data_IF_922416410699
#
_entry.id   IF_922416410699
#
_cell.length_a   1.000
_cell.length_b   1.000
_cell.length_c   1.000
_cell.angle_alpha   90.00
_cell.angle_beta   90.00
_cell.angle_gamma   90.00
#
_symmetry.space_group_name_H-M   'P 1'
#
loop_
_entity.id
_entity.type
_entity.pdbx_description
1 polymer ?
#
# COMPACT_ATOMS: atom_id res chain seq x y z
N UNK A 1 7.52 -63.95 -5.51
CA UNK A 1 6.89 -63.06 -6.00
C UNK A 1 6.26 -61.82 -4.83
N UNK A 2 5.57 -62.64 -3.68
CA UNK A 2 5.62 -61.12 -2.90
C UNK A 2 6.62 -60.73 -2.22
N UNK A 3 7.65 -61.38 -1.67
CA UNK A 3 9.48 -60.67 -1.98
C UNK A 3 9.82 -59.72 -2.65
N UNK A 4 9.88 -59.51 -3.69
CA UNK A 4 10.46 -59.00 -5.17
C UNK A 4 9.24 -57.67 -5.02
N UNK A 5 7.92 -57.92 -5.32
CA UNK A 5 6.80 -56.85 -4.90
C UNK A 5 7.23 -55.93 -3.72
N UNK A 6 7.83 -56.69 -2.76
CA UNK A 6 8.34 -55.70 -1.43
C UNK A 6 9.28 -55.10 -1.32
N UNK A 7 10.04 -55.41 -1.85
CA UNK A 7 11.44 -54.65 -2.21
C UNK A 7 11.18 -53.71 -3.46
N UNK A 8 10.24 -53.74 -4.05
CA UNK A 8 10.31 -52.59 -5.15
C UNK A 8 9.63 -51.83 -4.28
N UNK A 9 8.38 -52.09 -4.11
CA UNK A 9 7.75 -51.13 -2.92
C UNK A 9 8.63 -50.49 -1.82
N UNK A 10 9.57 -50.65 -1.23
CA UNK A 10 10.43 -50.25 -0.48
C UNK A 10 11.32 -49.21 -0.68
N UNK A 11 12.10 -49.74 -1.70
CA UNK A 11 12.81 -49.10 -2.96
C UNK A 11 12.02 -48.11 -3.24
N UNK A 12 11.11 -47.74 -3.96
CA UNK A 12 10.26 -46.79 -4.49
C UNK A 12 10.03 -45.85 -3.17
N UNK A 13 9.79 -46.24 -1.93
CA UNK A 13 9.04 -45.03 -1.07
C UNK A 13 10.22 -44.62 -0.36
N UNK A 14 11.52 -45.38 -0.47
CA UNK A 14 13.13 -44.46 -0.04
C UNK A 14 13.27 -43.44 -1.21
N UNK A 15 13.49 -43.83 -2.35
CA UNK A 15 12.98 -42.62 -3.36
C UNK A 15 12.58 -42.01 -3.43
N UNK A 16 10.84 -42.02 -3.15
CA UNK A 16 10.12 -40.82 -3.12
C UNK A 16 10.58 -40.07 -1.23
N UNK A 17 10.73 -40.73 -0.58
CA UNK A 17 11.06 -39.96 0.77
C UNK A 17 12.60 -39.37 0.65
N UNK A 18 13.40 -39.78 -0.52
CA UNK A 18 14.82 -38.82 -0.32
C UNK A 18 14.67 -37.68 -1.07
N UNK A 19 13.78 -38.07 -2.34
CA UNK A 19 12.65 -37.00 -3.14
C UNK A 19 12.62 -35.71 -2.58
N UNK A 20 11.78 -36.17 -1.31
CA UNK A 20 10.66 -35.09 -0.72
C UNK A 20 11.82 -34.48 0.27
N UNK A 21 13.03 -35.19 1.18
CA UNK A 21 13.88 -34.38 1.93
C UNK A 21 14.84 -33.64 1.32
N UNK A 22 15.28 -34.11 -0.30
CA UNK A 22 16.05 -32.88 -1.01
C UNK A 22 15.13 -31.39 -1.14
N UNK A 23 13.95 -31.77 -1.23
CA UNK A 23 13.51 -30.56 -2.02
C UNK A 23 12.78 -30.17 -0.78
N UNK A 24 12.52 -30.11 0.54
CA UNK A 24 12.59 -29.36 1.92
C UNK A 24 13.58 -29.14 2.17
N UNK A 25 14.61 -29.56 2.02
CA UNK A 25 15.58 -29.31 2.53
C UNK A 25 16.62 -27.85 1.52
N UNK A 26 16.25 -28.20 -0.03
CA UNK A 26 16.30 -27.03 -1.04
C UNK A 26 15.55 -25.56 -0.44
N UNK A 27 14.12 -25.67 0.21
CA UNK A 27 12.71 -25.24 0.35
C UNK A 27 13.67 -24.29 1.68
N UNK A 28 14.37 -25.04 2.59
CA UNK A 28 15.04 -24.75 4.02
C UNK A 28 15.47 -23.76 3.76
N UNK A 29 16.74 -24.13 2.92
CA UNK A 29 18.15 -23.20 2.14
C UNK A 29 17.20 -21.90 1.69
N UNK A 30 16.30 -22.18 1.29
CA UNK A 30 15.79 -20.54 0.46
C UNK A 30 15.08 -20.11 1.40
N UNK A 31 14.50 -20.00 2.51
CA UNK A 31 13.89 -19.47 3.78
C UNK A 31 14.83 -18.93 4.36
N UNK A 32 16.38 -19.74 4.32
CA UNK A 32 17.12 -18.86 5.48
C UNK A 32 17.70 -17.69 5.06
N UNK A 33 18.09 -17.84 3.30
CA UNK A 33 18.51 -16.67 2.71
C UNK A 33 17.63 -15.57 2.65
N UNK A 34 16.29 -15.76 2.75
CA UNK A 34 15.22 -14.58 3.07
C UNK A 34 15.58 -13.87 3.78
N UNK A 35 15.63 -15.13 4.85
CA UNK A 35 15.68 -14.49 6.48
C UNK A 35 16.71 -13.59 6.41
N UNK A 36 17.73 -14.24 6.08
CA UNK A 36 19.40 -13.21 6.17
C UNK A 36 18.97 -12.05 5.80
N UNK A 37 18.54 -11.42 4.66
CA UNK A 37 18.20 -10.69 3.76
C UNK A 37 17.40 -9.59 4.69
N UNK A 38 16.61 -10.35 5.35
CA UNK A 38 15.31 -9.48 6.35
C UNK A 38 16.51 -9.35 7.31
N UNK A 39 16.94 -9.83 7.62
CA UNK A 39 17.73 -9.47 9.30
C UNK A 39 18.63 -7.55 8.68
N UNK A 40 19.60 -8.30 7.82
CA UNK A 40 20.09 -7.38 7.31
C UNK A 40 19.46 -5.49 7.20
N UNK A 41 18.42 -6.12 6.40
CA UNK A 41 17.18 -4.66 6.21
C UNK A 41 17.09 -4.25 7.82
N UNK A 42 16.35 -5.12 8.64
CA UNK A 42 16.04 -4.73 10.36
C UNK A 42 17.49 -4.31 10.89
N UNK A 43 18.64 -4.59 10.80
CA UNK A 43 19.60 -4.08 10.98
C UNK A 43 20.02 -2.59 10.63
N UNK A 44 19.71 -2.18 9.70
CA UNK A 44 19.84 -0.90 8.83
C UNK A 44 20.79 -1.16 7.60
N UNK A 45 20.69 -2.27 6.93
CA UNK A 45 21.93 -2.63 6.01
C UNK A 45 21.03 -3.04 4.52
N UNK A 46 21.15 -1.79 3.73
CA UNK A 46 20.51 -1.94 2.34
C UNK A 46 20.39 -3.38 1.90
N UNK A 47 19.80 -3.80 1.18
CA UNK A 47 19.93 -5.19 0.51
C UNK A 47 19.88 -4.37 -1.27
N UNK A 48 20.43 -5.61 -2.26
CA UNK A 48 20.32 -5.25 -3.82
C UNK A 48 19.28 -5.34 -3.80
N UNK A 49 18.87 -4.00 -5.37
CA UNK A 49 17.48 -4.21 -5.49
C UNK A 49 17.29 -5.45 -6.34
N UNK A 50 17.85 -6.12 -7.14
CA UNK A 50 17.64 -7.39 -8.31
C UNK A 50 17.10 -8.64 -7.08
N UNK A 51 17.52 -8.72 -6.26
CA UNK A 51 17.21 -9.74 -5.30
C UNK A 51 15.84 -9.19 -4.46
N UNK A 52 15.06 -8.59 -4.36
CA UNK A 52 13.96 -7.75 -3.72
C UNK A 52 13.69 -7.74 -4.54
N UNK A 53 13.22 -7.49 -6.06
CA UNK A 53 12.46 -7.62 -6.86
C UNK A 53 11.89 -9.32 -7.18
N UNK A 54 13.02 -10.22 -7.40
CA UNK A 54 12.88 -11.80 -7.17
C UNK A 54 12.67 -11.95 -6.07
N UNK A 55 12.42 -11.71 -5.05
CA UNK A 55 12.48 -12.16 -3.93
C UNK A 55 10.66 -12.36 -3.19
N UNK A 56 10.74 -12.94 -2.32
CA UNK A 56 9.07 -13.15 -1.66
C UNK A 56 8.41 -11.95 -1.25
N UNK A 57 7.58 -11.41 -0.92
CA UNK A 57 6.42 -10.32 -0.83
C UNK A 57 6.97 -10.13 0.84
N UNK A 58 7.45 -10.81 1.63
CA UNK A 58 8.01 -10.60 3.09
C UNK A 58 9.15 -9.93 2.68
N UNK A 59 10.07 -9.93 1.95
CA UNK A 59 11.36 -9.31 2.24
C UNK A 59 11.39 -7.92 1.41
N UNK A 60 10.73 -7.52 0.01
CA UNK A 60 9.59 -6.53 -0.26
C UNK A 60 8.84 -5.71 0.57
N UNK A 61 8.20 -6.36 1.81
CA UNK A 61 7.83 -5.25 3.16
C UNK A 61 8.84 -5.15 4.24
N UNK A 62 9.63 -6.08 4.08
CA UNK A 62 11.03 -5.20 4.62
C UNK A 62 11.56 -4.16 4.68
N UNK A 63 11.85 -4.62 3.24
CA UNK A 63 12.76 -3.32 1.92
C UNK A 63 11.82 -1.74 2.35
N UNK A 64 10.38 -1.98 2.34
CA UNK A 64 9.64 -1.02 2.39
C UNK A 64 10.10 -0.11 3.72
N UNK A 65 9.94 -1.14 4.55
CA UNK A 65 9.81 -0.75 6.06
C UNK A 65 11.49 -0.02 6.61
N UNK A 66 12.33 -0.90 5.60
CA UNK A 66 13.62 0.29 6.11
C UNK A 66 13.75 1.35 5.20
N UNK A 67 12.97 1.95 3.92
CA UNK A 67 13.00 2.77 3.57
C UNK A 67 12.11 3.81 4.57
N UNK A 68 11.18 3.77 5.21
CA UNK A 68 10.40 4.20 6.02
C UNK A 68 10.99 4.73 6.70
N UNK A 69 12.02 4.09 7.27
CA UNK A 69 12.59 4.45 8.84
C UNK A 69 14.06 5.67 8.54
N UNK A 70 14.10 5.57 6.84
CA UNK A 70 14.99 6.48 6.50
C UNK A 70 14.42 7.38 5.88
N UNK A 71 13.26 7.97 6.04
CA UNK A 71 12.36 9.11 5.18
C UNK A 71 12.45 9.07 3.88
N UNK A 72 12.83 7.92 3.34
CA UNK A 72 12.96 7.41 1.77
C UNK A 72 11.60 6.98 1.11
N UNK A 73 10.60 7.98 1.21
CA UNK A 73 9.11 7.47 1.37
C UNK A 73 8.69 6.89 -0.36
N UNK A 74 9.65 7.60 -1.06
CA UNK A 74 9.40 7.65 -2.88
C UNK A 74 10.06 5.80 -2.84
N UNK A 75 11.13 5.53 -2.55
CA UNK A 75 11.36 4.00 -2.26
C UNK A 75 10.69 3.28 -1.80
N UNK A 76 10.17 3.30 -0.50
CA UNK A 76 9.36 2.73 -0.24
C UNK A 76 8.18 2.46 -0.50
N UNK A 77 7.25 3.58 -1.37
CA UNK A 77 6.04 3.67 -2.27
C UNK A 77 6.48 2.27 -3.19
N UNK A 78 7.54 2.72 -4.08
CA UNK A 78 7.75 1.93 -5.50
C UNK A 78 7.98 0.40 -4.92
N UNK A 79 9.11 0.02 -3.66
CA UNK A 79 8.43 -1.19 -2.58
C UNK A 79 7.27 -1.93 -2.28
N UNK A 80 6.26 -1.34 -1.91
CA UNK A 80 4.92 -1.53 -1.72
C UNK A 80 4.49 -2.10 -2.81
N UNK A 81 4.43 -1.26 -4.25
CA UNK A 81 3.57 -1.77 -5.46
C UNK A 81 4.10 -2.84 -5.58
N UNK A 82 5.44 -3.49 -5.87
CA UNK A 82 5.86 -4.71 -6.19
C UNK A 82 5.02 -6.10 -5.51
N UNK A 83 4.33 -5.47 -4.59
CA UNK A 83 3.43 -6.72 -3.50
C UNK A 83 2.28 -6.61 -4.00
N UNK A 84 1.85 -5.24 -4.33
CA UNK A 84 0.33 -5.46 -4.83
C UNK A 84 -0.33 -6.08 -5.99
N UNK A 85 0.76 -6.15 -7.05
CA UNK A 85 0.44 -6.59 -8.30
C UNK A 85 0.43 -8.00 -7.88
N UNK A 86 1.50 -8.87 -7.10
CA UNK A 86 2.03 -10.27 -7.05
C UNK A 86 1.65 -10.82 -6.05
N UNK A 87 1.12 -10.68 -4.97
CA UNK A 87 0.84 -11.59 -4.12
C UNK A 87 -0.37 -11.73 -3.52
N UNK A 88 -0.70 -12.29 -2.97
CA UNK A 88 -2.09 -13.52 -2.04
C UNK A 88 -2.74 -12.09 -1.43
N UNK A 89 -4.21 -12.34 -1.24
CA UNK A 89 -4.67 -11.25 -0.38
C UNK A 89 -4.38 -10.88 0.74
N UNK A 90 -4.03 -11.93 1.54
CA UNK A 90 -3.36 -11.35 2.82
C UNK A 90 -1.80 -10.36 3.25
N UNK A 91 -1.11 -10.36 1.79
CA UNK A 91 0.31 -9.32 1.36
C UNK A 91 -0.56 -8.25 1.06
N UNK A 92 -1.35 -8.58 0.17
CA UNK A 92 -1.89 -7.22 0.03
C UNK A 92 -2.70 -5.85 0.69
N UNK A 93 -3.16 -7.05 1.66
CA UNK A 93 -3.90 -6.22 2.92
C UNK A 93 -2.76 -5.45 3.70
N UNK A 94 -1.57 -6.47 3.89
CA UNK A 94 -0.40 -5.42 4.38
C UNK A 94 0.36 -4.76 4.19
N UNK A 95 0.45 -4.63 2.57
CA UNK A 95 1.12 -4.04 2.01
C UNK A 95 0.19 -2.40 1.55
N UNK A 96 -1.49 -2.57 1.77
CA UNK A 96 -2.14 -1.26 1.98
C UNK A 96 -2.08 -1.03 3.48
N UNK A 97 -2.14 -1.55 4.90
CA UNK A 97 -1.81 -0.98 5.50
C UNK A 97 -0.73 -0.14 5.99
N UNK A 98 0.68 -0.76 5.22
CA UNK A 98 1.73 -0.09 4.72
C UNK A 98 1.95 1.14 4.54
N UNK A 99 1.21 0.74 3.71
CA UNK A 99 0.92 2.38 2.35
C UNK A 99 0.06 3.75 3.33
N UNK A 100 -0.96 3.11 3.84
CA UNK A 100 -1.69 4.08 4.78
C UNK A 100 -0.57 4.40 6.05
N UNK A 101 0.31 4.02 6.11
CA UNK A 101 1.25 4.33 7.75
C UNK A 101 2.19 5.33 7.29
N UNK A 102 2.66 4.95 5.56
CA UNK A 102 3.70 6.08 4.51
C UNK A 102 3.09 7.46 4.51
N UNK A 103 1.20 6.90 4.17
CA UNK A 103 1.36 8.49 3.71
C UNK A 103 0.62 9.16 5.58
N UNK A 104 0.23 8.87 6.13
CA UNK A 104 -0.22 9.23 7.73
C UNK A 104 0.95 9.45 8.40
N UNK A 105 2.68 9.03 8.41
CA UNK A 105 3.39 9.64 8.72
C UNK A 105 3.81 10.76 8.12
N UNK A 106 4.14 10.93 6.69
CA UNK A 106 4.05 12.25 6.05
C UNK A 106 3.03 13.34 6.06
N UNK A 107 1.91 12.87 6.08
CA UNK A 107 0.61 13.98 6.43
C UNK A 107 0.78 14.69 7.72
N UNK A 108 1.17 13.81 8.99
CA UNK A 108 1.62 14.59 9.92
C UNK A 108 3.33 15.63 10.31
N UNK A 109 3.83 14.84 9.43
CA UNK A 109 5.29 15.79 9.70
C UNK A 109 4.72 16.87 8.46
N UNK A 110 3.79 16.73 7.05
CA UNK A 110 3.32 18.63 6.30
C UNK A 110 2.57 19.22 7.91
N UNK A 111 1.76 18.50 8.49
CA UNK A 111 0.67 19.40 9.57
C UNK A 111 1.60 19.64 10.55
N UNK A 112 2.92 19.14 11.40
CA UNK A 112 3.39 19.47 12.50
C UNK A 112 4.25 21.24 11.71
N UNK A 113 4.66 21.20 10.26
CA UNK A 113 5.48 21.93 9.51
C UNK A 113 4.25 23.45 9.66
N UNK A 114 3.18 23.12 9.54
CA UNK A 114 2.01 24.04 8.88
C UNK A 114 1.93 24.11 7.59
N UNK A 115 2.58 23.35 6.60
CA UNK A 115 1.98 22.73 5.43
C UNK A 115 0.58 22.34 5.12
N UNK A 116 -0.65 22.74 5.67
CA UNK A 116 -1.73 22.05 5.54
C UNK A 116 -2.11 21.33 4.33
N UNK A 117 -1.97 22.68 2.83
CA UNK A 117 -2.34 21.93 1.67
C UNK A 117 -1.83 21.15 1.30
N UNK A 118 -0.19 20.94 1.93
CA UNK A 118 0.22 19.25 1.34
C UNK A 118 0.00 17.90 2.36
N UNK A 119 -0.78 18.61 3.88
CA UNK A 119 -1.31 17.53 4.66
C UNK A 119 -2.34 16.82 4.36
N UNK A 120 -3.24 17.68 4.03
CA UNK A 120 -4.07 16.98 3.01
C UNK A 120 -4.97 16.37 2.37
N UNK A 121 -4.02 15.78 1.55
CA UNK A 121 -4.14 14.83 0.50
C UNK A 121 -3.42 13.39 1.03
N UNK A 122 -2.65 13.86 1.98
CA UNK A 122 -1.28 12.50 2.61
C UNK A 122 -2.62 11.87 3.43
N UNK A 123 -3.29 12.84 3.88
CA UNK A 123 -3.98 12.06 4.68
C UNK A 123 -5.39 11.37 4.56
N UNK A 124 -5.72 12.41 3.11
CA UNK A 124 -6.96 11.48 2.38
C UNK A 124 -6.42 10.13 2.08
N UNK A 125 -5.39 10.02 1.47
CA UNK A 125 -4.66 8.86 0.69
C UNK A 125 -4.11 7.66 1.76
N UNK A 126 -4.02 8.05 3.21
CA UNK A 126 -3.59 7.06 4.24
C UNK A 126 -5.05 6.74 4.68
N UNK A 127 -6.36 7.41 4.88
CA UNK A 127 -7.64 7.10 4.73
C UNK A 127 -8.31 5.86 3.95
N UNK A 128 -7.94 6.28 2.57
CA UNK A 128 -8.10 5.60 2.02
C UNK A 128 -7.66 3.76 1.91
N UNK A 129 -5.92 4.43 1.97
CA UNK A 129 -4.92 2.97 2.12
C UNK A 129 -5.81 1.99 3.44
N UNK A 130 -5.95 2.73 4.08
CA UNK A 130 -6.51 1.54 5.31
C UNK A 130 -7.77 0.84 5.29
N UNK A 131 -9.20 1.67 4.50
CA UNK A 131 -9.95 1.08 4.16
C UNK A 131 -9.71 0.27 3.21
N UNK A 132 -9.07 0.16 2.65
CA UNK A 132 -8.47 -0.66 0.71
C UNK A 132 -7.95 -1.90 1.90
N UNK A 133 -7.14 -1.64 2.79
CA UNK A 133 -6.57 -3.06 3.93
C UNK A 133 -7.98 -3.20 4.88
N UNK A 134 -8.50 -2.51 5.28
CA UNK A 134 -9.94 -2.97 5.95
C UNK A 134 -10.99 -3.81 5.27
N UNK A 135 -10.85 -3.42 4.10
CA UNK A 135 -11.51 -4.60 2.80
C UNK A 135 -11.14 -6.03 2.58
N UNK A 136 -9.62 -5.98 2.84
CA UNK A 136 -8.97 -7.66 2.68
C UNK A 136 -8.67 -7.75 3.72
N UNK A 137 -8.78 -7.25 4.61
CA UNK A 137 -8.64 -8.39 6.00
C UNK A 137 -9.18 -6.98 7.36
N UNK A 138 -10.52 -7.46 7.44
CA UNK A 138 -11.47 -6.64 8.41
C UNK A 138 -11.49 -6.68 9.83
N UNK A 139 -10.17 -7.80 10.35
CA UNK A 139 -9.89 -8.45 12.00
C UNK A 139 -8.88 -7.16 11.88
N UNK A 140 -7.78 -6.90 11.45
CA UNK A 140 -6.97 -5.73 11.26
C UNK A 140 -7.43 -4.53 12.75
N UNK A 141 -6.80 -4.87 13.38
CA UNK A 141 -7.02 -3.68 14.72
C UNK A 141 -5.91 -2.74 13.96
N UNK A 142 -5.13 -2.94 14.24
CA UNK A 142 -3.98 -1.44 14.12
C UNK A 142 -4.51 -0.59 12.99
N UNK A 143 -5.17 -1.18 11.69
CA UNK A 143 -5.12 -0.53 10.94
C UNK A 143 -6.72 0.26 10.95
N UNK A 144 -7.46 -0.21 11.95
CA UNK A 144 -9.14 0.29 12.45
C UNK A 144 -8.29 1.70 12.96
N UNK A 145 -7.54 1.40 14.44
CA UNK A 145 -6.80 2.24 14.80
C UNK A 145 -6.10 3.45 13.92
N UNK A 146 -5.42 3.15 13.46
CA UNK A 146 -4.79 3.80 12.61
C UNK A 146 -5.61 5.09 11.64
N UNK A 147 -6.71 4.46 11.25
CA UNK A 147 -7.93 4.55 10.20
C UNK A 147 -8.17 6.14 10.33
N UNK A 148 -8.59 5.78 12.27
CA UNK A 148 -9.47 6.21 13.23
C UNK A 148 -8.18 7.87 13.69
N UNK A 149 -6.82 7.60 13.74
CA UNK A 149 -6.00 8.58 13.73
C UNK A 149 -6.13 9.27 12.62
N UNK A 150 -5.87 8.84 11.39
CA UNK A 150 -5.95 9.91 10.27
C UNK A 150 -7.54 10.30 9.76
N UNK A 151 -8.28 9.81 10.85
CA UNK A 151 -9.84 10.75 10.47
C UNK A 151 -9.83 11.80 11.57
N UNK A 152 -9.05 11.16 12.72
CA UNK A 152 -8.98 12.21 13.62
C UNK A 152 -8.49 13.98 12.73
N UNK A 153 -7.08 13.42 11.70
CA UNK A 153 -5.84 14.24 11.68
C UNK A 153 -6.96 15.17 10.27
N UNK A 154 -7.68 14.60 9.61
CA UNK A 154 -8.38 15.32 8.14
C UNK A 154 -9.79 14.74 9.07
N UNK A 155 -10.66 15.27 9.38
CA UNK A 155 -12.33 15.07 9.66
C UNK A 155 -13.25 15.43 7.98
N UNK A 156 -13.54 14.18 8.30
CA UNK A 156 -14.91 14.21 7.18
C UNK A 156 -16.02 14.56 7.89
N UNK A 157 -16.15 16.28 7.07
CA UNK A 157 -17.14 16.88 7.39
C UNK A 157 -18.13 16.15 6.60
N UNK A 158 -19.23 15.90 6.76
CA UNK A 158 -20.70 15.92 6.32
C UNK A 158 -20.63 16.97 6.17
N UNK A 159 -21.19 17.49 4.44
CA UNK A 159 -21.62 18.66 4.10
C UNK A 159 -23.39 18.59 4.72
N UNK A 160 -23.54 19.80 5.94
CA UNK A 160 -24.92 19.74 5.71
C UNK A 160 -25.15 20.63 5.07
N UNK A 161 -26.39 20.19 4.23
CA UNK A 161 -27.05 20.93 3.29
C UNK A 161 -27.60 21.78 3.98
N UNK A 162 -26.84 22.50 4.09
CA UNK A 162 -28.06 23.89 4.65
C UNK A 162 -28.94 24.10 3.56
N UNK A 163 -30.53 24.42 3.96
CA UNK A 163 -31.21 24.27 2.59
C UNK A 163 -30.89 25.72 2.22
N UNK A 164 -30.97 26.15 0.85
CA UNK A 164 -30.19 26.99 -0.12
C UNK A 164 -31.27 27.81 0.86
N UNK A 165 -30.79 28.97 1.78
CA UNK A 165 -31.73 30.14 2.02
C UNK A 165 -30.90 30.93 1.20
N UNK A 166 -32.17 31.16 -0.10
CA UNK A 166 -32.31 32.11 -1.03
C UNK A 166 -30.78 32.46 -1.32
N UNK A 167 -29.60 32.57 -1.61
CA UNK A 167 -28.71 33.33 -2.76
C UNK A 167 -30.27 33.56 -3.42
N UNK A 168 -31.26 34.93 -3.73
CA UNK A 168 -31.83 35.21 -4.58
C UNK A 168 -30.65 35.64 -5.53
N UNK A 169 -30.48 35.00 -6.76
CA UNK A 169 -30.54 35.35 -7.95
C UNK A 169 -30.33 36.84 -7.98
N UNK A 170 -29.69 37.83 -7.63
CA UNK A 170 -29.45 39.06 -8.39
C UNK A 170 -28.87 38.42 -9.66
N UNK A 171 -29.98 38.41 -10.85
CA UNK A 171 -29.55 38.53 -11.61
C UNK A 171 -28.92 39.90 -12.18
N UNK A 172 -27.74 39.85 -12.25
CA UNK A 172 -26.98 40.92 -12.28
C UNK A 172 -27.60 41.93 -13.84
N UNK A 173 -28.38 42.67 -13.53
CA UNK A 173 -29.10 43.49 -14.62
C UNK A 173 -27.70 44.04 -15.15
N UNK A 174 -27.37 43.25 -16.40
CA UNK A 174 -26.36 44.07 -17.51
C UNK A 174 -26.99 44.42 -18.27
N UNK A 175 -27.15 45.81 -17.57
CA UNK A 175 -27.70 47.11 -18.37
C UNK A 175 -26.11 47.37 -19.51
N UNK A 176 -26.55 46.97 -20.84
CA UNK A 176 -26.42 47.83 -21.76
C UNK A 176 -25.07 48.56 -22.02
N UNK A 177 -24.00 48.79 -22.65
CA UNK A 177 -24.33 49.67 -23.83
C UNK A 177 -22.98 48.78 -25.09
N UNK A 178 -23.63 48.46 -26.25
CA UNK A 178 -23.42 48.07 -27.79
C UNK A 178 -23.48 49.12 -28.41
N UNK A 179 -23.22 50.29 -28.60
CA UNK A 179 -23.80 51.18 -29.33
C UNK A 179 -23.47 50.41 -31.68
N UNK A 180 -24.91 50.77 -32.09
CA UNK A 180 -25.33 50.31 -33.08
C UNK A 180 -24.62 49.99 -34.08
N UNK A 181 -24.58 49.00 -34.91
CA UNK A 181 -24.13 48.87 -36.10
C UNK A 181 -24.93 49.69 -37.65
N UNK A 182 -23.94 51.05 -37.99
CA UNK A 182 -24.49 50.95 -38.75
C UNK A 182 -24.82 50.49 -40.53
N UNK A 183 -25.87 49.75 -40.35
CA UNK A 183 -26.13 49.40 -42.19
C UNK A 183 -25.85 50.29 -43.34
N UNK A 184 -24.59 50.27 -43.82
CA UNK A 184 -24.05 51.26 -45.32
C UNK A 184 -24.91 50.31 -46.11
N UNK A 185 -25.32 50.62 -46.94
CA UNK A 185 -25.50 50.38 -47.95
C UNK A 185 -25.24 51.88 -48.91
N UNK A 186 -24.58 52.20 -50.18
CA UNK A 186 -25.18 51.33 -51.51
C UNK A 186 -24.08 50.66 -51.83
#
# INVERSE_FOLDING_TARGET
>A
MIRTIRHITLWAALALSLAAFVYSAGALYGIHQNNDLIRQLVSGKDVAVNKVIGGEPELRLARAFYFKQKHRYDEALSTLSLIMDKSGRDFQAKARYNLGNLYLEQAMQQAKAMNINEAMPLAGLAKQAYRQSLALNSGDWDAKYNLEVAMRLLPEMDRVDMPDDELKNQKSQLWTTVPGFPRGLP
#
